data_IF_206779424451
#
_entry.id   IF_206779424451
#
_cell.length_a   1.000
_cell.length_b   1.000
_cell.length_c   1.000
_cell.angle_alpha   90.00
_cell.angle_beta   90.00
_cell.angle_gamma   90.00
#
_symmetry.space_group_name_H-M   'P 1'
#
loop_
_entity.id
_entity.type
_entity.pdbx_description
1 polymer ?
#
# COMPACT_ATOMS: atom_id res chain seq x y z
N UNK A 1 -25.14 -0.52 26.91
CA UNK A 1 -24.70 -1.80 26.18
C UNK A 1 -24.91 -1.05 24.54
N UNK A 2 -23.09 -0.95 24.29
CA UNK A 2 -22.47 -0.06 23.03
C UNK A 2 -22.10 -0.98 21.63
N UNK A 3 -22.21 -2.64 22.32
CA UNK A 3 -21.89 -3.57 21.78
C UNK A 3 -23.07 -3.29 20.25
N UNK A 4 -24.47 -2.87 20.00
CA UNK A 4 -25.48 -2.84 19.38
C UNK A 4 -25.85 -1.12 18.78
N UNK A 5 -24.75 -0.37 19.14
CA UNK A 5 -25.07 0.83 18.79
C UNK A 5 -24.59 0.87 17.19
N UNK A 6 -25.41 1.65 16.19
CA UNK A 6 -25.46 2.35 14.93
C UNK A 6 -23.52 2.81 14.70
N UNK A 7 -23.39 3.05 15.54
CA UNK A 7 -21.82 4.56 15.24
C UNK A 7 -20.91 3.64 16.15
N UNK A 8 -21.55 3.01 16.80
CA UNK A 8 -20.20 1.84 17.16
C UNK A 8 -20.01 0.97 16.44
N UNK A 9 -21.01 0.34 15.82
CA UNK A 9 -20.61 -1.06 14.87
C UNK A 9 -20.09 -0.39 13.33
N UNK A 10 -20.73 1.40 13.06
CA UNK A 10 -19.80 1.26 11.72
C UNK A 10 -18.61 1.80 12.09
N UNK A 11 -18.45 2.80 13.14
CA UNK A 11 -16.40 2.96 13.73
C UNK A 11 -16.04 1.78 13.25
N UNK A 12 -16.25 0.53 13.84
CA UNK A 12 -15.73 -0.86 13.75
C UNK A 12 -15.83 -1.37 12.12
N UNK A 13 -16.80 -1.82 12.00
CA UNK A 13 -16.42 -2.13 10.46
C UNK A 13 -15.88 -1.62 9.64
N UNK A 14 -15.67 -0.18 9.48
CA UNK A 14 -14.89 0.89 8.74
C UNK A 14 -13.55 0.79 9.08
N UNK A 15 -12.61 0.60 10.15
CA UNK A 15 -11.57 0.09 10.97
C UNK A 15 -11.53 -1.29 10.56
N UNK A 16 -12.18 -1.91 10.38
CA UNK A 16 -11.90 -3.71 9.94
C UNK A 16 -11.40 -3.75 8.35
N UNK A 17 -13.03 -3.35 7.88
CA UNK A 17 -12.51 -2.91 6.30
C UNK A 17 -11.15 -2.27 5.76
N UNK A 18 -10.69 -0.94 6.40
CA UNK A 18 -9.16 -0.44 5.99
C UNK A 18 -8.35 -0.98 6.38
N UNK A 19 -8.22 -2.13 7.35
CA UNK A 19 -7.55 -2.96 8.02
C UNK A 19 -7.18 -4.05 6.84
N UNK A 20 -8.45 -4.53 6.14
CA UNK A 20 -8.67 -5.57 5.35
C UNK A 20 -7.53 -5.22 4.10
N UNK A 21 -8.56 -3.78 3.80
CA UNK A 21 -7.67 -3.46 2.29
C UNK A 21 -6.39 -3.17 2.27
N UNK A 22 -5.79 -2.50 3.59
CA UNK A 22 -4.60 -2.22 3.48
C UNK A 22 -3.61 -3.20 3.16
N UNK A 23 -4.21 -4.55 4.48
CA UNK A 23 -3.36 -5.79 4.10
C UNK A 23 -3.41 -6.24 3.07
N UNK A 24 -4.31 -6.15 1.94
CA UNK A 24 -4.45 -7.02 0.70
C UNK A 24 -3.74 -5.66 -0.20
N UNK A 25 -3.30 -4.33 0.03
CA UNK A 25 -2.49 -3.28 -0.66
C UNK A 25 -0.90 -3.62 -0.56
N UNK A 26 -0.39 -3.67 1.10
CA UNK A 26 0.54 -3.37 1.04
C UNK A 26 1.33 -5.16 1.34
N UNK A 27 0.39 -6.02 1.37
CA UNK A 27 0.58 -7.55 1.36
C UNK A 27 1.42 -7.39 -0.16
N UNK A 28 0.50 -7.27 -1.15
CA UNK A 28 0.72 -7.44 -2.60
C UNK A 28 2.00 -6.68 -2.85
N UNK A 29 2.11 -5.41 -2.54
CA UNK A 29 3.36 -4.37 -2.30
C UNK A 29 5.34 -5.58 -2.07
N UNK A 30 4.66 -5.94 -0.78
CA UNK A 30 5.59 -7.22 -0.19
C UNK A 30 5.65 -8.14 -1.38
N UNK A 31 4.84 -8.73 -1.87
CA UNK A 31 4.86 -10.00 -2.84
C UNK A 31 5.61 -9.73 -4.05
N UNK A 32 5.11 -8.62 -4.48
CA UNK A 32 6.06 -7.75 -5.99
C UNK A 32 7.59 -7.51 -5.70
N UNK A 33 7.84 -7.52 -4.37
CA UNK A 33 9.73 -6.99 -4.10
C UNK A 33 9.86 -7.92 -4.25
N UNK A 34 9.78 -9.20 -3.09
CA UNK A 34 10.18 -9.72 -2.17
C UNK A 34 9.92 -11.30 -3.06
N UNK A 35 9.24 -11.68 -3.63
CA UNK A 35 8.10 -12.79 -4.11
C UNK A 35 8.54 -12.61 -6.08
N UNK A 36 7.58 -12.12 -6.49
CA UNK A 36 7.49 -12.09 -7.47
C UNK A 36 8.76 -11.34 -8.53
N UNK A 37 9.73 -10.40 -8.41
CA UNK A 37 10.38 -10.19 -9.10
C UNK A 37 11.94 -10.79 -9.48
N UNK A 38 11.85 -11.18 -7.79
CA UNK A 38 13.22 -12.34 -8.09
C UNK A 38 12.75 -14.06 -8.68
N UNK A 39 10.98 -14.28 -8.76
CA UNK A 39 10.77 -15.28 -9.48
C UNK A 39 10.53 -15.24 -10.80
N UNK A 40 10.73 -13.95 -11.43
CA UNK A 40 10.05 -13.66 -12.51
C UNK A 40 11.56 -13.64 -13.31
N UNK A 41 12.74 -13.28 -12.25
CA UNK A 41 14.79 -13.57 -12.74
C UNK A 41 14.92 -14.93 -13.22
N UNK A 42 14.25 -15.41 -12.06
CA UNK A 42 14.66 -17.32 -11.95
C UNK A 42 14.04 -18.19 -13.46
N UNK A 43 13.21 -17.54 -14.10
CA UNK A 43 13.21 -18.02 -15.56
C UNK A 43 14.00 -18.43 -16.48
N UNK A 44 15.33 -17.46 -16.42
CA UNK A 44 16.21 -17.43 -17.50
C UNK A 44 15.86 -17.31 -18.88
N UNK A 45 16.57 -18.75 -19.44
CA UNK A 45 16.03 -18.30 -21.10
C UNK A 45 14.97 -18.85 -20.88
N UNK A 46 13.66 -19.07 -20.21
CA UNK A 46 12.62 -19.78 -20.51
C UNK A 46 11.20 -18.74 -20.78
N UNK A 47 11.90 -17.61 -21.37
CA UNK A 47 11.16 -16.47 -21.76
C UNK A 47 9.61 -16.52 -21.89
N UNK A 48 9.33 -17.72 -22.60
CA UNK A 48 7.68 -17.71 -22.97
C UNK A 48 7.13 -18.42 -21.65
N UNK A 49 7.60 -19.06 -20.77
CA UNK A 49 7.09 -19.00 -19.52
C UNK A 49 6.62 -18.23 -18.42
N UNK A 50 7.66 -17.41 -19.13
CA UNK A 50 7.80 -15.82 -17.71
C UNK A 50 6.77 -15.12 -18.44
N UNK A 51 6.63 -14.99 -20.16
CA UNK A 51 5.43 -14.31 -20.28
C UNK A 51 4.21 -14.84 -19.95
N UNK A 52 3.85 -15.65 -20.14
CA UNK A 52 2.68 -16.59 -19.52
C UNK A 52 2.20 -16.11 -17.89
N UNK A 53 3.19 -15.85 -17.49
CA UNK A 53 3.29 -15.72 -15.68
C UNK A 53 2.88 -14.56 -15.72
N UNK A 54 3.93 -13.25 -16.19
CA UNK A 54 3.33 -11.85 -16.40
C UNK A 54 1.55 -11.93 -16.88
N UNK A 55 1.15 -12.27 -17.84
CA UNK A 55 -0.13 -12.90 -18.19
C UNK A 55 -1.32 -13.20 -17.04
N UNK A 56 -0.67 -13.95 -16.86
CA UNK A 56 -2.25 -14.89 -15.99
C UNK A 56 -1.94 -14.29 -14.50
N UNK A 57 -0.46 -14.23 -13.76
CA UNK A 57 -0.71 -13.43 -12.14
C UNK A 57 -0.54 -12.48 -12.12
N UNK A 58 0.69 -11.67 -12.63
CA UNK A 58 0.85 -10.02 -12.37
C UNK A 58 0.24 -9.22 -12.57
N UNK A 59 -0.68 -9.75 -14.14
CA UNK A 59 -1.92 -9.07 -14.23
C UNK A 59 -2.93 -9.18 -13.04
N UNK A 60 -3.40 -9.92 -12.65
CA UNK A 60 -4.43 -10.01 -11.73
C UNK A 60 -3.66 -9.23 -10.33
N UNK A 61 -2.78 -9.61 -9.95
CA UNK A 61 -2.16 -9.15 -9.01
C UNK A 61 -1.82 -7.38 -8.69
N UNK A 62 -1.58 -6.89 -10.21
CA UNK A 62 -1.64 -5.78 -10.09
C UNK A 62 -3.22 -4.74 -10.11
N UNK A 63 -4.08 -5.77 -10.52
CA UNK A 63 -5.52 -5.84 -10.83
C UNK A 63 -5.93 -5.06 -9.09
N UNK A 64 -5.70 -6.15 -8.33
CA UNK A 64 -5.93 -6.07 -6.90
C UNK A 64 -5.14 -5.08 -6.16
N UNK A 65 -3.76 -4.68 -6.34
CA UNK A 65 -2.92 -3.94 -5.95
C UNK A 65 -3.66 -2.32 -5.84
N UNK A 66 -3.80 -2.01 -7.27
CA UNK A 66 -4.23 -0.90 -7.63
C UNK A 66 -5.21 -0.14 -6.96
N UNK A 67 -6.76 -0.97 -6.78
CA UNK A 67 -7.89 -0.63 -5.69
C UNK A 67 -8.17 -0.78 -4.52
N UNK A 68 -7.19 -2.29 -4.18
CA UNK A 68 -6.58 -2.68 -2.68
C UNK A 68 -5.96 -0.64 -2.53
N UNK A 69 -5.44 -0.08 -3.06
CA UNK A 69 -4.96 1.24 -2.57
C UNK A 69 -6.23 2.17 -2.50
N UNK A 70 -6.81 2.45 -3.51
CA UNK A 70 -7.97 3.31 -3.40
C UNK A 70 -8.56 2.98 -2.18
N UNK A 71 -8.97 1.78 -2.21
CA UNK A 71 -9.99 1.24 -0.95
C UNK A 71 -9.29 1.79 0.33
N UNK A 72 -8.14 1.34 0.60
CA UNK A 72 -7.59 2.02 1.66
C UNK A 72 -7.55 3.33 1.66
N UNK A 73 -7.11 4.21 0.93
CA UNK A 73 -7.30 5.70 1.05
C UNK A 73 -8.86 6.09 1.40
N UNK A 74 -9.71 5.29 1.09
CA UNK A 74 -11.13 5.38 0.70
C UNK A 74 -11.29 5.25 2.23
N UNK A 75 -11.43 4.40 2.11
CA UNK A 75 -11.89 4.18 3.97
C UNK A 75 -11.03 4.25 5.04
N UNK A 76 -9.85 5.17 4.70
CA UNK A 76 -8.98 5.84 5.54
C UNK A 76 -9.60 7.52 5.99
N UNK A 77 -10.17 7.95 5.09
CA UNK A 77 -10.94 9.03 4.60
C UNK A 77 -12.12 9.11 5.28
N UNK A 78 -12.73 7.88 5.18
CA UNK A 78 -14.12 8.09 5.57
C UNK A 78 -14.00 8.04 7.19
N UNK A 79 -13.46 7.11 8.07
CA UNK A 79 -12.79 7.27 9.65
C UNK A 79 -12.47 8.10 9.67
N UNK A 80 -11.49 9.05 9.11
CA UNK A 80 -11.37 10.90 9.63
C UNK A 80 -12.57 11.44 9.44
N UNK A 81 -13.36 11.57 8.29
CA UNK A 81 -14.72 12.12 7.97
C UNK A 81 -15.84 12.11 8.74
N UNK A 82 -15.93 10.73 8.64
CA UNK A 82 -17.63 10.04 9.37
C UNK A 82 -17.89 9.84 11.03
N UNK A 83 -16.58 9.46 11.41
CA UNK A 83 -16.22 9.02 12.61
C UNK A 83 -16.54 10.02 13.93
N UNK A 84 -17.89 10.22 14.39
CA UNK A 84 -17.73 11.72 15.25
C UNK A 84 -16.64 12.10 16.06
N UNK A 85 -16.47 13.22 16.46
CA UNK A 85 -15.60 13.65 17.32
C UNK A 85 -13.87 13.24 16.82
N UNK A 86 -13.90 12.61 15.60
CA UNK A 86 -12.00 11.70 15.04
C UNK A 86 -11.11 12.60 16.05
N UNK A 87 -10.89 13.58 15.33
CA UNK A 87 -10.09 14.45 15.70
C UNK A 87 -9.74 15.24 17.00
N UNK A 88 -11.08 15.74 17.64
CA UNK A 88 -11.54 16.59 18.56
C UNK A 88 -11.01 15.39 19.62
N UNK A 89 -11.42 14.42 19.42
CA UNK A 89 -10.67 13.11 20.62
C UNK A 89 -9.51 12.48 21.15
N UNK A 90 -8.35 12.85 19.60
CA UNK A 90 -7.57 12.55 19.85
C UNK A 90 -6.59 14.09 20.28
N UNK A 91 -5.76 13.75 21.50
CA UNK A 91 -4.16 14.69 21.50
C UNK A 91 -3.65 15.00 20.07
N UNK A 92 -2.59 15.83 20.26
CA UNK A 92 -2.35 16.20 18.93
C UNK A 92 -0.57 15.44 17.98
N UNK A 93 -0.32 14.88 19.28
CA UNK A 93 0.66 14.13 18.62
C UNK A 93 0.06 12.99 18.06
N UNK A 94 -1.19 12.70 18.44
CA UNK A 94 -2.11 11.61 17.49
C UNK A 94 -2.09 11.73 16.04
N UNK A 95 -2.71 13.10 16.23
CA UNK A 95 -3.24 13.94 14.90
C UNK A 95 -1.96 13.65 13.81
N UNK A 96 -0.49 14.39 14.29
CA UNK A 96 -0.02 14.62 13.72
C UNK A 96 0.99 13.15 13.28
N UNK A 97 0.87 12.30 14.09
CA UNK A 97 1.22 10.88 13.77
C UNK A 97 0.68 9.89 12.35
N UNK A 98 -0.73 10.16 12.34
CA UNK A 98 -2.09 9.80 11.46
C UNK A 98 -1.74 10.69 10.57
N UNK A 99 -1.45 11.97 10.14
CA UNK A 99 -1.28 12.85 9.37
C UNK A 99 0.13 12.48 8.69
N UNK A 100 0.75 12.47 9.37
CA UNK A 100 2.20 11.95 8.46
C UNK A 100 2.07 10.58 7.80
N UNK A 101 1.51 9.47 8.84
CA UNK A 101 1.16 8.17 7.65
C UNK A 101 0.41 8.39 6.75
N UNK A 102 -1.03 9.00 6.77
CA UNK A 102 -2.21 9.70 5.72
C UNK A 102 -1.39 10.30 4.65
N UNK A 103 -0.33 10.96 5.08
CA UNK A 103 0.78 11.94 3.80
C UNK A 103 1.47 10.84 3.19
N UNK A 104 2.16 9.58 3.34
CA UNK A 104 3.01 9.02 3.04
C UNK A 104 1.90 7.57 2.05
N UNK A 105 1.37 7.69 3.18
CA UNK A 105 0.26 6.50 2.30
C UNK A 105 -0.19 6.74 0.85
N UNK A 106 -0.83 8.37 0.96
CA UNK A 106 -1.20 9.20 -0.21
C UNK A 106 -0.49 8.92 -1.31
N UNK A 107 0.93 9.47 -0.92
CA UNK A 107 1.81 9.44 -2.02
C UNK A 107 2.12 8.20 -2.89
N UNK A 108 2.16 7.41 -1.79
CA UNK A 108 2.48 5.88 -1.83
C UNK A 108 1.46 5.22 -3.27
N UNK A 109 0.28 5.96 -3.02
CA UNK A 109 -1.12 5.71 -3.46
C UNK A 109 -1.18 6.24 -5.28
N UNK A 110 -0.29 6.99 -4.96
CA UNK A 110 0.06 8.07 -6.34
C UNK A 110 1.22 7.95 -6.98
N UNK A 111 1.92 7.06 -6.39
CA UNK A 111 2.88 6.79 -6.83
C UNK A 111 2.20 5.15 -7.84
N UNK A 112 1.30 4.52 -7.34
CA UNK A 112 0.81 3.05 -8.08
C UNK A 112 0.08 3.50 -9.15
N UNK A 113 -0.78 4.66 -9.07
CA UNK A 113 -1.72 5.10 -10.13
C UNK A 113 -0.89 5.76 -11.35
N UNK A 114 0.20 6.98 -10.56
CA UNK A 114 0.49 8.02 -11.54
C UNK A 114 1.82 6.63 -12.27
N UNK A 115 2.77 6.22 -11.91
CA UNK A 115 3.90 6.00 -11.92
C UNK A 115 3.84 4.19 -12.27
N UNK A 116 3.74 3.47 -11.40
CA UNK A 116 3.61 1.48 -11.69
C UNK A 116 2.44 1.75 -12.53
N UNK A 117 1.45 2.10 -12.76
CA UNK A 117 0.01 1.06 -13.31
C UNK A 117 0.76 1.66 -14.66
N UNK A 118 0.77 2.89 -15.10
CA UNK A 118 1.34 3.33 -16.27
C UNK A 118 2.32 2.77 -17.63
N UNK A 119 4.03 2.79 -16.69
CA UNK A 119 4.17 1.24 -16.98
C UNK A 119 4.29 -0.13 -17.04
N UNK A 120 3.15 -0.40 -16.27
CA UNK A 120 2.90 -1.82 -15.88
C UNK A 120 1.99 -2.19 -17.11
N UNK A 121 1.18 -1.14 -17.86
CA UNK A 121 0.41 -1.28 -19.23
C UNK A 121 1.19 -1.87 -19.56
N UNK A 122 2.59 -1.24 -20.48
CA UNK A 122 3.40 -1.58 -21.41
C UNK A 122 4.35 -2.69 -21.39
N UNK A 123 4.39 -3.07 -19.88
CA UNK A 123 5.07 -4.75 -19.97
C UNK A 123 4.13 -5.76 -20.26
N UNK A 124 2.96 -5.59 -19.61
CA UNK A 124 1.60 -6.50 -19.93
C UNK A 124 1.20 -6.72 -21.22
N UNK A 125 1.37 -5.36 -21.86
CA UNK A 125 1.22 -5.59 -23.11
C UNK A 125 1.96 -6.09 -24.23
N UNK A 126 3.35 -6.01 -24.07
CA UNK A 126 4.17 -6.54 -24.19
C UNK A 126 4.17 -8.12 -24.33
N UNK A 127 3.79 -8.86 -23.07
CA UNK A 127 3.53 -9.95 -22.69
C UNK A 127 2.54 -10.47 -23.26
N UNK A 128 1.77 -10.12 -23.79
CA UNK A 128 0.42 -11.10 -24.29
C UNK A 128 0.81 -10.56 -26.09
N UNK A 129 1.94 -9.85 -26.54
CA UNK A 129 2.04 -9.65 -28.05
C UNK A 129 3.29 -11.02 -28.12
N UNK A 130 4.24 -11.30 -27.27
CA UNK A 130 5.41 -12.15 -27.14
C UNK A 130 4.69 -13.14 -27.16
N UNK A 131 3.62 -13.69 -26.45
CA UNK A 131 2.66 -14.79 -26.22
C UNK A 131 2.17 -15.18 -27.59
N UNK A 132 1.51 -14.26 -28.34
CA UNK A 132 1.11 -14.34 -29.73
C UNK A 132 1.96 -14.57 -30.63
N UNK A 133 3.39 -14.34 -30.17
CA UNK A 133 4.27 -14.52 -31.42
C UNK A 133 4.82 -13.26 -32.23
N UNK A 134 4.29 -12.60 -31.82
CA UNK A 134 4.81 -10.62 -32.29
C UNK A 134 6.09 -10.35 -31.34
N UNK A 135 7.30 -9.52 -32.42
CA UNK A 135 8.24 -9.12 -31.96
C UNK A 135 8.24 -8.70 -30.41
N UNK A 136 8.76 -8.86 -29.25
CA UNK A 136 9.03 -8.09 -28.05
C UNK A 136 9.13 -6.67 -28.63
N UNK A 137 8.34 -5.76 -27.61
CA UNK A 137 8.42 -4.39 -27.89
C UNK A 137 9.84 -3.68 -26.89
N UNK A 138 10.97 -3.11 -28.03
CA UNK A 138 12.11 -2.57 -26.91
C UNK A 138 11.49 -1.62 -25.74
N UNK A 139 10.55 -0.58 -25.35
CA UNK A 139 10.03 0.03 -24.28
C UNK A 139 9.59 -0.70 -23.29
N UNK A 140 9.20 -1.95 -23.29
CA UNK A 140 8.59 -2.96 -21.99
C UNK A 140 10.12 -2.96 -21.37
N UNK A 141 11.21 -2.95 -21.46
CA UNK A 141 12.27 -3.46 -20.58
C UNK A 141 12.58 -2.40 -19.47
N UNK A 142 12.74 -0.82 -20.45
CA UNK A 142 12.49 0.45 -19.94
C UNK A 142 11.52 1.15 -18.94
N UNK A 143 10.68 0.45 -19.59
CA UNK A 143 8.80 0.61 -18.82
C UNK A 143 8.95 -0.35 -17.27
N UNK A 144 9.48 -1.74 -17.31
CA UNK A 144 9.43 -2.37 -16.37
C UNK A 144 10.20 -1.89 -15.36
N UNK A 145 11.65 -1.31 -16.02
CA UNK A 145 12.63 -1.08 -14.64
C UNK A 145 12.15 0.16 -13.89
N UNK A 146 11.19 1.21 -14.67
CA UNK A 146 10.81 2.59 -13.92
C UNK A 146 9.48 2.23 -13.00
N UNK A 147 8.74 1.18 -13.41
CA UNK A 147 7.62 0.51 -12.48
C UNK A 147 8.08 -0.43 -11.25
N UNK A 148 9.71 -0.72 -11.62
CA UNK A 148 10.59 -1.57 -10.07
C UNK A 148 11.17 -0.89 -9.42
N UNK A 149 11.35 0.31 -9.80
CA UNK A 149 12.32 1.48 -8.84
C UNK A 149 10.93 2.10 -7.98
N UNK A 150 10.07 2.67 -8.85
CA UNK A 150 8.81 2.83 -8.10
C UNK A 150 7.70 2.11 -6.96
N UNK A 151 8.08 0.64 -7.32
CA UNK A 151 7.67 0.29 -6.60
C UNK A 151 8.37 -0.33 -5.56
N UNK A 152 9.86 -0.07 -5.60
CA UNK A 152 10.76 -0.07 -4.38
C UNK A 152 10.66 1.14 -3.12
N UNK A 153 10.49 1.95 -3.69
CA UNK A 153 9.92 3.60 -3.32
C UNK A 153 8.79 3.16 -2.47
N UNK A 154 7.99 2.39 -2.66
CA UNK A 154 6.77 2.53 -1.94
C UNK A 154 7.06 1.73 -0.98
N UNK A 155 8.02 0.81 -1.13
CA UNK A 155 7.95 -0.88 -0.51
C UNK A 155 9.12 0.00 0.81
N UNK A 156 9.89 0.67 0.95
CA UNK A 156 10.49 1.52 1.83
C UNK A 156 9.66 2.32 2.53
N UNK A 157 8.74 3.37 1.90
CA UNK A 157 7.96 4.28 2.58
C UNK A 157 6.90 3.47 2.98
N UNK A 158 6.78 2.09 2.88
CA UNK A 158 5.48 0.96 3.39
C UNK A 158 6.18 1.13 5.31
N UNK A 159 6.94 0.81 5.04
CA UNK A 159 8.23 0.85 6.76
C UNK A 159 7.33 2.18 7.78
N UNK A 160 7.62 3.23 7.30
CA UNK A 160 7.37 4.25 7.88
C UNK A 160 6.12 4.35 8.05
N UNK A 161 5.14 4.11 6.94
CA UNK A 161 3.73 4.56 6.51
C UNK A 161 3.26 3.82 7.90
N UNK A 162 3.39 2.63 8.05
CA UNK A 162 3.01 1.54 8.72
C UNK A 162 3.12 2.12 10.23
N UNK A 163 4.67 2.25 10.66
CA UNK A 163 5.31 3.16 12.17
C UNK A 163 4.02 3.72 12.26
N UNK A 164 3.83 4.51 11.18
CA UNK A 164 3.20 6.13 11.51
C UNK A 164 1.39 5.71 11.81
N UNK A 165 1.08 5.05 11.10
CA UNK A 165 -0.49 4.13 11.46
C UNK A 165 -0.73 2.84 12.66
N UNK A 166 0.26 2.48 13.00
CA UNK A 166 -0.25 1.38 13.75
C UNK A 166 0.31 1.94 15.09
N UNK A 167 1.77 2.83 15.30
CA UNK A 167 2.10 3.10 16.52
C UNK A 167 1.32 3.81 17.55
N UNK A 168 0.14 4.32 16.89
CA UNK A 168 -0.71 5.26 17.66
C UNK A 168 -1.61 4.17 18.74
N UNK A 169 -2.30 3.15 18.06
CA UNK A 169 -3.09 2.49 18.45
C UNK A 169 -2.31 1.36 19.85
N UNK A 170 -0.75 1.38 19.30
CA UNK A 170 -0.20 -0.16 19.99
C UNK A 170 0.69 0.31 21.32
N UNK A 171 1.38 1.35 21.08
CA UNK A 171 2.77 1.99 21.87
C UNK A 171 2.59 3.22 22.69
N UNK A 172 1.45 3.82 22.59
CA UNK A 172 1.40 5.17 23.22
C UNK A 172 0.36 5.15 24.64
N UNK A 173 -0.91 3.64 24.62
CA UNK A 173 -1.45 3.94 25.93
C UNK A 173 -1.02 2.53 26.84
N UNK A 174 0.51 1.74 26.80
CA UNK A 174 1.01 1.25 27.12
C UNK A 174 2.66 1.23 28.10
N UNK A 175 3.15 2.39 27.16
CA UNK A 175 4.63 2.71 27.52
C UNK A 175 5.15 3.65 28.19
N UNK A 176 3.77 4.85 28.15
CA UNK A 176 3.70 5.63 28.49
C UNK A 176 2.23 6.23 29.21
N UNK A 177 2.06 6.27 30.33
CA UNK A 177 1.09 6.44 31.22
C UNK A 177 0.59 8.34 31.24
N UNK A 178 1.61 8.34 31.39
CA UNK A 178 2.03 9.92 31.88
C UNK A 178 2.93 10.49 30.49
N UNK A 179 3.05 10.18 29.17
CA UNK A 179 3.43 11.18 28.19
C UNK A 179 2.70 12.04 27.64
N UNK A 180 2.58 13.40 27.68
CA UNK A 180 2.10 14.38 27.32
C UNK A 180 2.63 14.96 26.07
N UNK A 181 1.61 14.98 24.86
CA UNK A 181 2.22 15.30 23.13
C UNK A 181 2.89 16.00 23.35
N UNK A 182 3.84 17.25 24.62
CA UNK A 182 5.39 18.01 24.18
C UNK A 182 6.36 17.33 23.78
N UNK A 183 6.53 16.06 24.34
CA UNK A 183 7.49 15.25 24.40
C UNK A 183 7.72 13.93 23.90
N UNK A 184 7.13 14.11 22.02
CA UNK A 184 6.59 13.11 21.22
C UNK A 184 7.86 13.41 19.91
N UNK A 185 9.54 14.20 20.37
CA UNK A 185 9.86 14.24 20.05
C UNK A 185 11.53 12.98 19.92
N UNK A 186 11.31 11.95 19.93
CA UNK A 186 12.05 10.69 20.24
C UNK A 186 11.89 9.50 19.27
N UNK A 187 11.27 9.45 18.06
CA UNK A 187 11.02 8.61 17.09
C UNK A 187 12.27 8.77 15.97
N UNK A 188 13.63 8.54 16.59
CA UNK A 188 14.72 8.71 15.29
C UNK A 188 15.42 7.33 16.72
N UNK A 189 16.25 6.98 16.27
CA UNK A 189 16.82 5.32 16.41
C UNK A 189 15.98 4.54 16.91
N UNK A 190 16.10 3.10 15.86
CA UNK A 190 17.30 2.69 14.88
C UNK A 190 16.70 2.02 13.46
#
# INVERSE_FOLDING_TARGET
>A
MQLFDQAYIGDFLLRYLHILVGITWIGLLYYFNLVQVPGLAAYGDEGKARMITIDKIARRALWWFRWAAIATLGTGLLITGIVENYWSRSGDAHKYTISIGMTIGTLMAANVWMIIWKNQKVVLANAVNVINGAAADPAAVGAGRKALLASRQNFIFSFSMLWFMVGPAHFYPAAFPNATSSNAMTLLII
#
